data_IF_251547621296
#
_entry.id   IF_251547621296
#
_cell.length_a   1.000
_cell.length_b   1.000
_cell.length_c   1.000
_cell.angle_alpha   90.00
_cell.angle_beta   90.00
_cell.angle_gamma   90.00
#
_symmetry.space_group_name_H-M   'P 1'
#
loop_
_entity.id
_entity.type
_entity.pdbx_description
1 polymer ?
#
# COMPACT_ATOMS: atom_id res chain seq x y z
N UNK A 1 -17.14 -33.30 38.91
CA UNK A 1 -16.78 -33.15 37.68
C UNK A 1 -16.67 -31.76 37.22
N UNK A 2 -15.68 -30.69 38.45
CA UNK A 2 -15.95 -29.39 38.05
C UNK A 2 -14.50 -28.68 37.93
N UNK A 3 -13.18 -29.79 37.91
CA UNK A 3 -12.39 -28.91 37.67
C UNK A 3 -11.61 -28.72 36.16
N UNK A 4 -12.32 -28.95 35.12
CA UNK A 4 -12.04 -28.99 33.57
C UNK A 4 -12.69 -27.47 33.69
N UNK A 5 -13.84 -26.92 34.30
CA UNK A 5 -14.24 -25.79 33.83
C UNK A 5 -13.36 -24.65 34.07
N UNK A 6 -13.15 -24.33 35.39
CA UNK A 6 -11.97 -23.41 36.20
C UNK A 6 -10.89 -23.59 35.09
N UNK A 7 -10.38 -24.41 35.00
CA UNK A 7 -8.88 -24.32 33.53
C UNK A 7 -9.43 -23.90 32.47
N UNK A 8 -10.78 -24.16 31.81
CA UNK A 8 -11.02 -24.03 30.52
C UNK A 8 -11.82 -22.02 30.78
N UNK A 9 -11.88 -21.48 32.10
CA UNK A 9 -11.73 -19.94 31.94
C UNK A 9 -11.00 -19.24 32.16
N UNK A 10 -9.97 -20.00 32.90
CA UNK A 10 -8.26 -19.17 33.20
C UNK A 10 -7.85 -18.91 31.47
N UNK A 11 -7.69 -19.88 30.63
CA UNK A 11 -7.23 -20.40 29.13
C UNK A 11 -7.78 -18.83 28.61
N UNK A 12 -9.30 -18.93 28.27
CA UNK A 12 -9.83 -17.96 28.02
C UNK A 12 -9.63 -16.53 29.05
N UNK A 13 -9.29 -16.73 29.87
CA UNK A 13 -8.89 -14.88 30.40
C UNK A 13 -7.45 -14.44 30.23
N UNK A 14 -6.86 -15.54 29.92
CA UNK A 14 -4.71 -15.21 29.86
C UNK A 14 -4.58 -15.42 27.86
N UNK A 15 -5.71 -15.52 26.88
CA UNK A 15 -5.84 -16.01 25.67
C UNK A 15 -6.47 -14.67 24.89
N UNK A 16 -7.55 -13.79 25.71
CA UNK A 16 -8.75 -13.15 25.46
C UNK A 16 -8.65 -11.72 25.73
N UNK A 17 -7.37 -11.30 25.85
CA UNK A 17 -7.26 -9.87 25.25
C UNK A 17 -6.06 -9.46 24.60
N UNK A 18 -5.92 -9.92 23.16
CA UNK A 18 -5.88 -9.79 22.49
C UNK A 18 -6.91 -9.27 21.34
N UNK A 19 -7.49 -8.45 21.00
CA UNK A 19 -8.13 -9.08 19.87
C UNK A 19 -7.99 -9.06 18.69
N UNK A 20 -8.10 -10.22 17.70
CA UNK A 20 -8.73 -9.98 16.53
C UNK A 20 -8.65 -8.93 16.05
N UNK A 21 -7.09 -8.11 15.40
CA UNK A 21 -7.31 -7.10 14.42
C UNK A 21 -7.98 -7.31 13.71
N UNK A 22 -9.35 -7.09 13.17
CA UNK A 22 -10.02 -6.93 12.22
C UNK A 22 -8.82 -7.14 11.07
N UNK A 23 -8.87 -7.65 9.93
CA UNK A 23 -10.18 -7.50 9.16
C UNK A 23 -9.71 -6.35 8.38
N UNK A 24 -9.21 -5.90 7.62
CA UNK A 24 -8.85 -5.26 6.37
C UNK A 24 -8.95 -6.03 5.43
N UNK A 25 -9.48 -7.30 5.36
CA UNK A 25 -9.81 -7.99 3.96
C UNK A 25 -11.45 -7.74 3.62
N UNK A 26 -11.53 -6.37 3.28
CA UNK A 26 -12.62 -5.45 2.64
C UNK A 26 -11.92 -4.56 1.83
N UNK A 27 -11.12 -4.16 0.86
CA UNK A 27 -10.49 -3.94 0.51
C UNK A 27 -8.93 -4.20 -0.52
N UNK A 28 -8.54 -5.86 -0.64
CA UNK A 28 -7.72 -6.73 -0.72
C UNK A 28 -6.93 -6.19 -1.93
N UNK A 29 -7.56 -5.31 -3.19
CA UNK A 29 -6.59 -5.22 -4.21
C UNK A 29 -6.34 -3.92 -4.61
N UNK A 30 -6.97 -2.69 -4.03
CA UNK A 30 -6.73 -1.43 -3.89
C UNK A 30 -6.25 -0.67 -3.01
N UNK A 31 -6.56 -1.24 -1.47
CA UNK A 31 -5.40 -0.75 -0.91
C UNK A 31 -4.27 -1.61 -0.45
N UNK A 32 -4.15 -2.42 -1.30
CA UNK A 32 -2.83 -3.57 -1.15
C UNK A 32 -1.67 -2.37 -2.46
N UNK A 33 -2.74 -2.46 -3.50
CA UNK A 33 -1.73 -1.77 -4.26
C UNK A 33 -1.40 -0.08 -4.07
N UNK A 34 -2.18 0.43 -3.48
CA UNK A 34 -2.09 1.79 -3.06
C UNK A 34 -0.85 1.75 -1.97
N UNK A 35 -1.25 1.08 -1.11
CA UNK A 35 0.14 0.49 -0.23
C UNK A 35 1.58 0.79 -0.92
N UNK A 36 1.27 -0.47 -1.77
CA UNK A 36 2.49 -0.71 -2.55
C UNK A 36 3.35 0.15 -3.24
N UNK A 37 2.75 1.02 -3.97
CA UNK A 37 3.54 2.38 -4.77
C UNK A 37 3.48 3.34 -3.83
N UNK A 38 3.25 3.43 -2.57
CA UNK A 38 3.52 4.67 -1.46
C UNK A 38 4.90 4.03 -1.08
N UNK A 39 5.27 2.84 -0.66
CA UNK A 39 6.43 2.30 -0.94
C UNK A 39 7.61 2.31 -1.90
N UNK A 40 7.20 2.26 -3.00
CA UNK A 40 8.43 2.35 -4.08
C UNK A 40 8.74 3.70 -3.94
N UNK A 41 7.52 4.26 -4.08
CA UNK A 41 7.84 5.97 -3.70
C UNK A 41 8.91 6.49 -2.38
N UNK A 42 8.18 5.93 -1.27
CA UNK A 42 8.97 6.21 -0.33
C UNK A 42 10.08 5.88 -0.19
N UNK A 43 10.99 4.98 -1.19
CA UNK A 43 12.31 4.24 -1.20
C UNK A 43 13.33 5.25 -1.99
N UNK A 44 12.33 5.88 -3.05
CA UNK A 44 12.99 6.66 -4.00
C UNK A 44 13.12 7.89 -3.27
N UNK A 45 12.39 8.67 -2.82
CA UNK A 45 12.82 9.79 -1.95
C UNK A 45 13.72 9.79 -0.41
N UNK A 46 13.58 8.61 -0.13
CA UNK A 46 13.96 8.47 1.62
C UNK A 46 13.06 8.71 2.56
N UNK A 47 11.93 8.95 2.17
CA UNK A 47 10.78 9.10 3.40
C UNK A 47 9.87 7.95 4.01
N UNK A 48 8.87 8.86 4.77
CA UNK A 48 8.02 7.48 5.25
C UNK A 48 6.68 7.31 3.86
N UNK A 49 6.57 5.63 4.20
CA UNK A 49 5.35 5.55 3.24
C UNK A 49 3.82 6.11 3.68
N UNK A 50 3.84 6.38 4.79
CA UNK A 50 2.57 6.82 5.48
C UNK A 50 2.53 8.32 5.58
N UNK A 51 3.56 9.08 4.58
CA UNK A 51 3.26 10.16 4.73
C UNK A 51 3.07 10.82 2.95
N UNK A 52 3.35 9.74 2.58
CA UNK A 52 2.90 9.24 1.14
C UNK A 52 1.27 10.14 0.80
N UNK A 53 0.72 11.28 0.43
CA UNK A 53 -0.81 11.61 0.21
C UNK A 53 -1.32 11.50 -1.16
N UNK A 54 -2.41 10.88 -1.44
CA UNK A 54 -2.90 10.40 -2.77
C UNK A 54 -3.01 11.64 -3.52
N UNK A 55 -2.94 12.60 -3.08
CA UNK A 55 -2.86 13.98 -4.02
C UNK A 55 -1.86 14.28 -4.15
N UNK A 56 -0.37 13.52 -3.55
CA UNK A 56 0.62 14.13 -3.94
C UNK A 56 1.33 14.03 -5.23
N UNK A 57 1.89 15.25 -5.96
CA UNK A 57 2.31 14.72 -7.44
C UNK A 57 3.78 14.46 -7.31
N UNK A 58 4.33 14.35 -8.45
CA UNK A 58 5.82 13.45 -8.37
C UNK A 58 6.60 14.62 -8.36
N UNK A 59 6.32 15.92 -8.92
CA UNK A 59 7.25 17.12 -8.41
C UNK A 59 7.03 17.82 -6.92
N UNK A 60 6.14 17.40 -6.72
CA UNK A 60 5.44 18.08 -5.15
C UNK A 60 6.05 16.82 -4.21
N UNK A 61 6.45 15.66 -4.56
CA UNK A 61 7.35 15.14 -3.79
C UNK A 61 8.79 15.04 -3.82
N UNK A 62 9.39 15.65 -4.93
CA UNK A 62 10.48 16.01 -5.32
C UNK A 62 11.52 14.89 -5.95
N UNK A 63 10.81 13.92 -6.85
CA UNK A 63 10.60 13.05 -7.97
C UNK A 63 11.62 14.26 -8.99
N UNK A 64 12.90 13.79 -9.28
CA UNK A 64 13.49 14.35 -10.25
C UNK A 64 12.97 13.23 -11.47
N UNK A 65 13.73 14.00 -12.89
CA UNK A 65 12.96 12.64 -14.56
C UNK A 65 13.27 11.67 -14.28
N UNK A 66 14.44 11.27 -13.83
CA UNK A 66 14.75 9.98 -13.64
C UNK A 66 14.26 9.26 -12.92
N UNK A 67 13.92 10.00 -11.97
CA UNK A 67 13.30 9.00 -10.61
C UNK A 67 11.62 8.51 -11.15
N UNK A 68 11.33 9.15 -11.63
CA UNK A 68 10.30 9.00 -12.64
C UNK A 68 9.81 8.09 -13.16
N UNK A 69 11.36 7.87 -13.93
CA UNK A 69 11.79 6.48 -15.09
C UNK A 69 11.90 5.49 -14.38
N UNK A 70 12.72 5.08 -13.55
CA UNK A 70 12.69 3.93 -12.30
C UNK A 70 11.67 3.81 -11.28
N UNK A 71 10.79 5.21 -10.95
CA UNK A 71 9.62 4.80 -10.72
C UNK A 71 8.41 3.77 -11.80
N UNK A 72 8.33 4.35 -13.08
CA UNK A 72 7.45 3.34 -13.97
C UNK A 72 8.04 2.52 -13.89
N UNK A 73 9.30 2.14 -14.53
CA UNK A 73 10.24 1.01 -14.57
C UNK A 73 9.65 -0.33 -13.48
N UNK A 74 9.82 -0.42 -12.26
CA UNK A 74 9.44 -0.93 -10.62
C UNK A 74 8.29 -1.02 -10.55
N UNK A 75 7.60 -0.04 -10.80
CA UNK A 75 5.57 0.06 -11.30
C UNK A 75 5.38 -1.23 -12.16
N UNK A 76 5.85 -1.22 -13.76
CA UNK A 76 5.26 -1.91 -14.32
C UNK A 76 6.21 -3.43 -13.94
N UNK A 77 6.92 -3.26 -13.35
CA UNK A 77 7.38 -5.21 -12.88
C UNK A 77 6.82 -5.41 -11.64
N UNK A 78 6.60 -4.71 -10.73
CA UNK A 78 5.73 -5.01 -9.91
C UNK A 78 4.18 -5.10 -10.11
N UNK A 79 3.58 -4.65 -10.69
CA UNK A 79 2.23 -4.91 -11.11
C UNK A 79 1.70 -5.51 -12.92
N UNK A 80 3.01 -5.80 -13.33
CA UNK A 80 3.12 -6.14 -14.69
C UNK A 80 1.99 -5.64 -15.71
N UNK A 81 1.61 -4.20 -15.33
CA UNK A 81 1.46 -3.25 -16.50
C UNK A 81 2.29 -2.22 -17.02
N UNK A 82 2.14 -1.51 -18.11
CA UNK A 82 2.88 -0.66 -18.91
C UNK A 82 2.75 0.57 -18.83
N UNK A 83 3.54 1.72 -18.28
CA UNK A 83 3.39 3.75 -18.28
C UNK A 83 3.98 3.41 -19.34
N UNK A 84 3.28 4.87 -20.24
CA UNK A 84 4.09 5.68 -20.88
C UNK A 84 4.54 7.30 -20.50
N UNK A 85 5.08 7.61 -21.29
CA UNK A 85 5.44 9.46 -20.83
C UNK A 85 4.54 9.72 -20.07
N UNK A 86 3.53 10.17 -20.58
CA UNK A 86 2.08 10.48 -20.48
C UNK A 86 1.88 10.63 -18.67
N UNK A 87 2.33 9.08 -18.50
CA UNK A 87 1.75 8.95 -16.58
C UNK A 87 2.92 9.12 -15.76
N UNK A 88 4.40 9.48 -16.51
CA UNK A 88 5.60 10.08 -15.62
C UNK A 88 5.54 11.09 -15.62
N UNK A 89 4.65 12.57 -15.95
CA UNK A 89 4.58 13.62 -16.10
C UNK A 89 5.05 14.01 -14.42
N UNK A 90 5.44 15.38 -14.15
CA UNK A 90 5.78 16.01 -12.94
C UNK A 90 4.41 16.37 -11.91
N UNK A 91 3.34 16.41 -13.28
CA UNK A 91 1.92 16.63 -12.13
C UNK A 91 1.52 15.09 -12.15
N UNK A 92 1.98 14.08 -12.40
CA UNK A 92 1.19 12.90 -11.89
C UNK A 92 0.70 12.77 -10.74
N UNK A 93 -0.39 12.46 -10.19
CA UNK A 93 -0.69 12.20 -8.62
C UNK A 93 -0.32 10.64 -8.61
N UNK A 94 -0.35 10.28 -7.04
CA UNK A 94 0.02 8.82 -6.96
C UNK A 94 -1.80 8.20 -7.06
N UNK A 95 -2.70 8.99 -6.56
CA UNK A 95 -3.93 8.37 -6.95
C UNK A 95 -4.23 8.20 -8.67
N UNK A 96 -3.60 8.86 -9.59
CA UNK A 96 -3.46 8.39 -10.98
C UNK A 96 -2.88 7.19 -10.92
N UNK A 97 -1.84 6.97 -10.53
CA UNK A 97 -1.05 5.57 -10.88
C UNK A 97 -1.52 4.28 -10.51
N UNK A 98 -2.37 4.64 -9.26
CA UNK A 98 -3.16 4.02 -8.44
C UNK A 98 -4.67 3.28 -9.16
N UNK A 99 -4.99 4.49 -9.82
CA UNK A 99 -6.04 4.34 -10.87
C UNK A 99 -5.94 3.39 -11.76
N UNK A 100 -4.62 3.78 -13.07
CA UNK A 100 -4.04 3.06 -14.23
C UNK A 100 -3.48 1.66 -13.37
N UNK A 101 -3.54 0.93 -12.59
CA UNK A 101 -3.09 -0.43 -12.11
C UNK A 101 -4.04 -0.76 -11.93
N UNK A 102 -4.90 -0.32 -11.00
CA UNK A 102 -6.50 -1.03 -10.71
C UNK A 102 -7.09 -0.92 -12.08
N UNK A 103 -7.42 -0.38 -13.32
CA UNK A 103 -7.90 -0.37 -14.65
C UNK A 103 -7.46 -1.60 -15.35
N UNK A 104 -6.09 -1.59 -14.80
CA UNK A 104 -5.72 -2.52 -15.95
C UNK A 104 -5.43 -4.06 -15.74
N UNK A 105 -5.59 -4.56 -13.73
CA UNK A 105 -6.15 -5.53 -13.46
C UNK A 105 -7.58 -5.93 -13.88
N UNK A 106 -8.42 -5.10 -14.02
CA UNK A 106 -9.65 -5.65 -14.57
C UNK A 106 -10.06 -6.54 -16.02
#
# INVERSE_FOLDING_TARGET
MELSDAMQQQLAAKFGASAPSQDSSEDESGGDVRARIAHLIARLIQADPTEISDSATADSLGLSSLDRIELGIRLEQEFSTRFDESLLHPETTVADLHQHITSEAE
#
